data_IF_048660924216
#
_entry.id   IF_048660924216
#
_cell.length_a   1.000
_cell.length_b   1.000
_cell.length_c   1.000
_cell.angle_alpha   90.00
_cell.angle_beta   90.00
_cell.angle_gamma   90.00
#
_symmetry.space_group_name_H-M   'P 1'
#
loop_
_entity.id
_entity.type
_entity.pdbx_description
1 polymer ?
#
# COMPACT_ATOMS: atom_id res chain seq x y z
N UNK A 1 -13.33 3.53 -3.29
CA UNK A 1 -12.55 2.54 -3.88
C UNK A 1 -13.12 0.88 -3.11
N UNK A 2 -12.59 0.01 -3.65
CA UNK A 2 -11.94 -1.28 -2.55
C UNK A 2 -11.84 -2.26 -3.94
N UNK A 3 -11.01 -3.01 -2.81
CA UNK A 3 -9.78 -4.27 -3.77
C UNK A 3 -11.11 -4.75 -3.64
N UNK A 4 -11.18 -5.29 -5.33
CA UNK A 4 -12.23 -6.40 -5.86
C UNK A 4 -11.64 -7.98 -5.05
N UNK A 5 -10.23 -8.59 -4.70
CA UNK A 5 -10.22 -9.78 -3.79
C UNK A 5 -9.02 -9.26 -3.36
N UNK A 6 -9.15 -9.41 -2.02
CA UNK A 6 -7.84 -10.02 -1.07
C UNK A 6 -7.46 -10.85 -0.68
N UNK A 7 -5.78 -11.33 -0.71
CA UNK A 7 -5.64 -12.46 -0.61
C UNK A 7 -6.07 -13.32 0.79
N UNK A 8 -6.42 -14.20 1.02
CA UNK A 8 -6.58 -15.09 2.40
C UNK A 8 -5.77 -14.18 3.27
N UNK A 9 -6.53 -14.28 4.40
CA UNK A 9 -6.00 -13.66 5.58
C UNK A 9 -5.21 -11.45 5.61
N UNK A 10 -6.27 -11.26 4.27
CA UNK A 10 -6.11 -9.56 4.38
C UNK A 10 -7.38 -9.16 4.15
N UNK A 11 -7.42 -8.05 5.13
CA UNK A 11 -8.36 -7.21 5.32
C UNK A 11 -8.02 -5.62 5.19
N UNK A 12 -9.36 -4.96 4.80
CA UNK A 12 -9.46 -3.74 4.39
C UNK A 12 -10.52 -3.15 5.55
N UNK A 13 -9.54 -1.70 5.48
CA UNK A 13 -10.01 -0.51 6.64
C UNK A 13 -10.29 0.62 5.72
N UNK A 14 -10.56 1.45 6.97
CA UNK A 14 -11.19 2.51 5.77
C UNK A 14 -10.55 3.91 6.54
N UNK A 15 -9.34 4.47 6.57
CA UNK A 15 -8.53 5.41 6.60
C UNK A 15 -8.09 6.64 6.04
N UNK A 16 -8.00 7.55 5.55
CA UNK A 16 -7.90 8.52 4.97
C UNK A 16 -7.59 8.68 3.44
N UNK A 17 -8.47 7.34 3.05
CA UNK A 17 -7.84 6.86 1.98
C UNK A 17 -8.39 5.04 1.54
N UNK A 18 -8.50 4.37 0.82
CA UNK A 18 -8.09 2.71 1.29
C UNK A 18 -7.17 2.52 1.51
N UNK A 19 -7.34 1.70 2.46
CA UNK A 19 -6.11 0.37 3.01
C UNK A 19 -6.25 -0.61 3.01
N UNK A 20 -5.94 -1.77 2.62
CA UNK A 20 -5.50 -3.15 3.05
C UNK A 20 -4.16 -3.62 3.71
N UNK A 21 -4.59 -4.68 4.33
CA UNK A 21 -3.45 -5.36 5.50
C UNK A 21 -3.94 -6.56 5.73
N UNK A 22 -2.35 -7.16 5.57
CA UNK A 22 -2.32 -8.99 5.92
C UNK A 22 -2.32 -9.21 7.18
N UNK A 23 -2.98 -8.57 8.23
CA UNK A 23 -3.15 -8.93 9.85
C UNK A 23 -4.24 -7.60 10.46
N UNK A 24 -5.01 -8.11 11.39
CA UNK A 24 -5.71 -7.80 11.96
C UNK A 24 -5.55 -6.20 12.21
N UNK A 25 -5.90 -5.09 11.50
CA UNK A 25 -5.61 -3.78 11.75
C UNK A 25 -7.10 -3.28 12.95
N UNK A 26 -6.81 -2.87 13.98
CA UNK A 26 -7.52 -2.51 14.58
C UNK A 26 -7.44 -0.60 14.92
N UNK A 27 -8.64 0.30 14.42
CA UNK A 27 -8.48 1.89 14.78
C UNK A 27 -8.42 2.28 15.70
N UNK A 28 -8.08 3.06 16.52
CA UNK A 28 -8.47 3.51 17.50
C UNK A 28 -7.56 3.18 19.12
N UNK A 29 -7.00 2.46 18.97
CA UNK A 29 -6.05 2.66 20.50
C UNK A 29 -4.78 3.32 20.19
N UNK A 30 -4.87 4.59 20.11
CA UNK A 30 -4.13 5.73 20.08
C UNK A 30 -2.98 5.46 19.10
N UNK A 31 -3.13 4.76 17.80
CA UNK A 31 -2.37 4.41 16.47
C UNK A 31 -1.81 5.82 15.93
N UNK A 32 -1.07 5.68 15.61
CA UNK A 32 -0.19 6.96 14.45
C UNK A 32 -0.40 6.41 12.92
N UNK A 33 -0.76 5.21 12.90
CA UNK A 33 -1.64 4.95 11.39
C UNK A 33 -1.48 2.88 11.74
N UNK A 34 -1.69 2.76 10.52
CA UNK A 34 -1.72 0.88 10.28
C UNK A 34 0.13 0.46 10.53
N UNK A 35 1.24 1.21 10.57
CA UNK A 35 2.23 1.12 10.45
C UNK A 35 3.01 0.26 11.48
N UNK A 36 1.89 1.54 12.37
CA UNK A 36 3.14 1.16 14.23
C UNK A 36 2.69 -0.28 14.66
N UNK A 37 1.67 -0.59 13.91
CA UNK A 37 1.25 -2.68 14.39
C UNK A 37 1.70 -3.27 13.39
N UNK A 38 1.90 -3.05 12.15
CA UNK A 38 2.55 -3.45 11.43
C UNK A 38 3.54 -4.96 12.44
N UNK A 39 2.94 -6.22 11.88
CA UNK A 39 3.84 -7.44 12.77
C UNK A 39 5.24 -7.39 11.62
N UNK A 40 5.97 -8.13 12.51
CA UNK A 40 7.22 -8.68 11.07
C UNK A 40 6.36 -9.53 10.15
N UNK A 41 6.67 -9.65 8.91
CA UNK A 41 6.01 -9.89 7.76
C UNK A 41 4.80 -9.18 7.81
N UNK A 42 4.19 -8.53 7.93
CA UNK A 42 3.09 -7.40 7.60
C UNK A 42 3.27 -7.19 6.64
N UNK A 43 2.03 -6.34 5.54
CA UNK A 43 1.76 -5.76 4.26
C UNK A 43 0.58 -4.72 4.36
N UNK A 44 1.03 -4.16 4.30
CA UNK A 44 0.07 -2.81 3.89
C UNK A 44 -0.17 -2.12 2.61
N UNK A 45 -1.46 -2.17 1.93
CA UNK A 45 -1.47 -1.49 0.82
C UNK A 45 -2.47 0.08 1.13
N UNK A 46 -1.41 0.81 1.00
CA UNK A 46 -2.13 2.28 0.94
C UNK A 46 -2.83 2.65 -0.20
N UNK A 47 -4.21 3.39 -0.54
CA UNK A 47 -4.46 4.42 -1.69
C UNK A 47 -4.63 5.95 -1.40
N UNK A 48 -3.91 6.70 -1.70
CA UNK A 48 -3.79 8.01 -1.06
C UNK A 48 -4.28 8.88 -2.80
N UNK A 49 -5.08 10.19 -2.57
CA UNK A 49 -5.28 11.33 -3.73
C UNK A 49 -4.17 12.31 -3.37
N UNK A 50 -2.66 12.30 -3.45
CA UNK A 50 -2.16 13.97 -3.22
C UNK A 50 -2.65 15.00 -4.33
N UNK A 51 -2.68 16.32 -3.31
CA UNK A 51 -2.91 17.57 -3.46
C UNK A 51 -2.40 18.29 -4.78
N UNK A 52 -0.76 17.61 -4.82
CA UNK A 52 -0.21 18.07 -5.25
C UNK A 52 0.42 18.31 -6.90
N UNK A 53 0.77 19.82 -7.30
CA UNK A 53 0.40 19.71 -8.45
C UNK A 53 1.49 19.26 -9.80
N UNK A 54 2.10 18.44 -9.27
CA UNK A 54 3.17 17.01 -10.08
C UNK A 54 1.63 16.87 -11.50
N UNK A 55 2.20 16.58 -12.59
CA UNK A 55 1.21 16.16 -13.39
C UNK A 55 1.68 14.58 -13.63
N UNK A 56 1.55 13.47 -13.01
CA UNK A 56 1.41 12.27 -13.11
C UNK A 56 1.51 11.12 -14.46
N UNK A 57 2.38 10.66 -15.00
CA UNK A 57 1.84 10.08 -16.08
C UNK A 57 0.27 8.97 -15.86
N UNK A 58 -0.33 7.68 -16.79
CA UNK A 58 -1.58 7.52 -16.76
C UNK A 58 -0.79 6.33 -15.75
N UNK A 59 -2.11 5.58 -15.05
CA UNK A 59 -1.54 5.10 -13.60
C UNK A 59 -1.04 3.64 -14.09
N UNK A 60 -0.61 2.79 -13.75
CA UNK A 60 -0.32 1.43 -14.13
C UNK A 60 0.10 0.99 -12.52
N UNK A 61 -0.80 -0.05 -12.24
CA UNK A 61 -1.24 -0.92 -11.12
C UNK A 61 -0.09 -2.10 -11.39
N UNK A 62 1.37 -1.54 -11.25
CA UNK A 62 2.26 -2.67 -11.24
C UNK A 62 3.58 -2.12 -10.10
N UNK A 63 3.67 -3.44 -9.09
CA UNK A 63 4.53 -3.11 -8.51
C UNK A 63 6.09 -2.61 -9.07
N UNK A 64 6.52 -2.16 -8.41
CA UNK A 64 8.29 -2.08 -8.39
C UNK A 64 9.06 -2.45 -7.94
N UNK A 65 10.16 -2.96 -8.94
CA UNK A 65 11.20 -4.51 -8.46
C UNK A 65 11.69 -3.82 -7.53
N UNK A 66 12.39 -2.88 -6.93
CA UNK A 66 12.78 -1.80 -6.01
C UNK A 66 11.89 -0.79 -5.17
N UNK A 67 12.27 -0.62 -4.42
CA UNK A 67 11.66 0.04 -3.30
C UNK A 67 12.29 1.56 -3.13
N UNK A 68 11.32 2.60 -3.31
CA UNK A 68 11.82 4.01 -3.57
C UNK A 68 12.72 4.56 -2.39
N UNK A 69 12.55 3.83 -1.15
CA UNK A 69 12.77 4.36 0.12
C UNK A 69 12.07 2.91 0.98
N UNK A 70 12.75 3.68 2.41
CA UNK A 70 12.17 2.91 3.51
C UNK A 70 10.86 3.96 4.11
N UNK A 71 9.73 2.74 5.07
CA UNK A 71 9.02 3.61 5.66
C UNK A 71 9.57 4.42 6.73
N UNK A 72 9.20 5.82 6.44
CA UNK A 72 9.38 6.72 7.90
C UNK A 72 8.88 6.38 9.08
N UNK A 73 10.02 6.11 10.03
CA UNK A 73 10.43 5.54 11.32
C UNK A 73 10.44 4.12 11.56
N UNK A 74 10.29 3.96 10.17
CA UNK A 74 11.37 2.29 10.11
C UNK A 74 12.66 2.64 9.77
N UNK A 75 13.41 1.42 9.67
CA UNK A 75 14.91 1.07 9.44
C UNK A 75 14.95 -0.49 8.64
N UNK A 76 13.34 -0.97 8.82
CA UNK A 76 13.83 -2.63 8.00
C UNK A 76 12.33 -2.58 7.37
N UNK A 77 11.65 -1.91 6.77
CA UNK A 77 10.52 -1.82 6.16
C UNK A 77 10.27 -0.76 4.72
N UNK A 78 10.66 -1.55 3.58
CA UNK A 78 10.83 -0.83 1.98
C UNK A 78 9.10 -0.37 1.85
N UNK A 79 9.38 0.78 1.56
CA UNK A 79 8.12 1.24 0.81
C UNK A 79 8.22 1.22 -0.66
N UNK A 80 7.53 0.62 -1.01
CA UNK A 80 7.15 0.39 -2.65
C UNK A 80 5.90 1.76 -2.85
N UNK A 81 6.50 2.55 -3.82
CA UNK A 81 5.25 3.90 -4.52
C UNK A 81 4.93 3.65 -6.10
N UNK A 82 3.67 3.65 -6.36
CA UNK A 82 2.61 3.54 -7.30
C UNK A 82 2.30 4.54 -7.82
N UNK A 83 2.94 5.72 -8.48
CA UNK A 83 2.62 7.20 -8.76
C UNK A 83 1.98 6.68 -10.04
N UNK A 84 0.08 7.57 -10.39
CA UNK A 84 -0.67 7.74 -11.80
C UNK A 84 -1.18 8.83 -11.64
N UNK A 85 -2.49 9.08 -13.01
CA UNK A 85 -2.97 10.24 -13.11
C UNK A 85 -4.25 9.11 -13.47
N UNK A 86 -5.68 9.20 -13.06
CA UNK A 86 -6.53 8.75 -12.99
C UNK A 86 -7.44 9.66 -12.68
N UNK A 87 -8.41 9.66 -14.02
CA UNK A 87 -9.78 10.63 -14.25
C UNK A 87 -9.18 12.03 -13.66
N UNK A 88 -8.21 12.38 -14.32
CA UNK A 88 -7.97 13.87 -13.99
C UNK A 88 -7.07 13.74 -12.15
N UNK A 89 -7.20 13.17 -11.45
CA UNK A 89 -7.02 12.86 -10.45
C UNK A 89 -5.64 12.38 -10.11
N UNK A 90 -4.51 12.91 -9.34
CA UNK A 90 -3.02 12.28 -8.76
C UNK A 90 -3.83 11.62 -8.32
N UNK A 91 -2.73 10.04 -8.13
CA UNK A 91 -3.06 9.04 -7.17
C UNK A 91 -1.49 8.14 -6.50
N UNK A 92 -1.47 8.12 -5.69
CA UNK A 92 -0.43 7.48 -5.18
C UNK A 92 -0.63 6.42 -4.27
N UNK A 93 -0.15 5.09 -4.62
CA UNK A 93 -0.41 3.83 -4.37
C UNK A 93 0.82 3.32 -3.62
N UNK A 94 0.82 3.30 -2.01
CA UNK A 94 1.95 3.21 -1.11
C UNK A 94 1.86 1.45 -0.96
N UNK A 95 3.19 0.31 -0.98
CA UNK A 95 3.08 -0.76 -0.28
C UNK A 95 3.64 -0.82 0.32
N UNK A 96 3.81 -1.22 1.37
CA UNK A 96 4.87 -1.48 2.74
C UNK A 96 5.19 -2.90 3.23
N UNK A 97 5.94 -3.61 3.35
CA UNK A 97 6.34 -4.57 3.41
C UNK A 97 7.29 -4.60 4.77
N UNK A 98 6.78 -5.75 5.82
CA UNK A 98 7.86 -5.80 7.42
C UNK A 98 8.62 -6.53 6.98
N UNK A 99 9.60 -6.59 5.92
CA UNK A 99 11.04 -7.21 6.04
C UNK A 99 12.14 -6.52 5.32
N UNK A 100 12.79 -6.04 5.60
CA UNK A 100 14.53 -5.91 5.13
C UNK A 100 14.40 -5.98 3.92
N UNK A 101 14.77 -7.16 3.35
CA UNK A 101 14.53 -8.08 1.98
C UNK A 101 13.14 -8.90 1.63
N UNK A 102 12.24 -8.57 1.28
CA UNK A 102 10.99 -8.81 0.93
C UNK A 102 10.96 -10.12 0.02
N UNK A 103 10.71 -11.53 0.23
CA UNK A 103 10.84 -12.75 -0.56
C UNK A 103 9.84 -12.43 -1.95
N UNK A 104 10.84 -13.56 -2.84
CA UNK A 104 9.21 -13.39 -4.11
C UNK A 104 8.20 -13.62 -3.99
N UNK A 105 8.12 -14.35 -2.66
CA UNK A 105 6.22 -14.58 -2.41
C UNK A 105 5.84 -13.49 -1.78
N UNK A 106 6.44 -12.66 -0.70
CA UNK A 106 5.65 -11.50 -0.81
C UNK A 106 5.58 -10.11 -1.72
N UNK A 107 6.75 -9.81 -2.49
CA UNK A 107 6.47 -9.59 -3.52
C UNK A 107 5.23 -9.81 -4.30
N UNK A 108 5.19 -11.19 -4.83
CA UNK A 108 4.06 -11.94 -6.11
C UNK A 108 2.62 -11.40 -4.97
N UNK A 109 2.37 -11.89 -3.63
CA UNK A 109 1.30 -11.65 -3.32
C UNK A 109 0.93 -10.02 -3.08
N UNK A 110 1.76 -8.82 -2.92
CA UNK A 110 1.48 -7.86 -2.80
C UNK A 110 1.04 -7.10 -4.07
N UNK A 111 1.66 -7.95 -5.31
CA UNK A 111 1.58 -7.10 -6.66
C UNK A 111 -0.07 -7.81 -7.09
N UNK A 112 -0.23 -9.44 -6.30
CA UNK A 112 -1.78 -9.52 -6.61
C UNK A 112 -2.75 -8.43 -6.23
N UNK A 113 -2.44 -8.00 -5.17
CA UNK A 113 -3.39 -7.03 -4.34
C UNK A 113 -3.13 -5.71 -4.87
N UNK A 114 -2.47 -4.77 -5.59
CA UNK A 114 -2.00 -4.08 -5.91
C UNK A 114 -3.12 -4.06 -7.31
N UNK A 115 -3.28 -5.24 -8.21
CA UNK A 115 -3.47 -5.49 -9.39
C UNK A 115 -4.65 -6.43 -9.57
N UNK A 116 -6.03 -5.99 -7.97
CA UNK A 116 -7.03 -6.18 -7.87
C UNK A 116 -7.74 -4.78 -7.09
N UNK A 117 -6.84 -3.71 -7.30
CA UNK A 117 -7.31 -2.46 -7.28
C UNK A 117 -8.26 -1.75 -8.40
N UNK A 118 -9.57 -1.85 -8.13
CA UNK A 118 -10.27 -0.75 -8.76
C UNK A 118 -10.76 0.62 -8.43
N UNK A 119 -11.49 1.13 -9.17
CA UNK A 119 -11.14 3.08 -8.96
C UNK A 119 -12.49 2.96 -10.04
N UNK A 120 -13.70 3.24 -9.07
CA UNK A 120 -15.03 3.36 -9.44
C UNK A 120 -15.50 5.13 -9.07
#
# INVERSE_FOLDING_TARGET
>A
MSFQTLPPSWHSYWSLGAVATSWAYVPGRNSNGPADHMPKGGTIVEVSFPTQHVRFPPLRLVLPHRPAVMLEGTTDTPEYRIEGRMHGSNVMISVDIRSPHPSAAELRIAQRVVSAIRFH
#
